data_IF_913473578481
#
_entry.id   IF_913473578481
#
_cell.length_a   1.000
_cell.length_b   1.000
_cell.length_c   1.000
_cell.angle_alpha   90.00
_cell.angle_beta   90.00
_cell.angle_gamma   90.00
#
_symmetry.space_group_name_H-M   'P 1'
#
loop_
_entity.id
_entity.type
_entity.pdbx_description
1 polymer ?
#
# COMPACT_ATOMS: atom_id res chain seq x y z
N UNK A 1 9.68 1.74 22.96
CA UNK A 1 10.36 0.28 22.16
C UNK A 1 9.73 -0.36 22.24
N UNK A 2 9.09 -0.91 20.68
CA UNK A 2 7.72 -1.86 20.57
C UNK A 2 7.85 -3.34 20.85
N UNK A 3 6.55 -3.94 21.29
CA UNK A 3 6.45 -5.17 21.27
C UNK A 3 6.83 -5.80 20.29
N UNK A 4 7.89 -6.64 20.38
CA UNK A 4 8.40 -7.36 19.32
C UNK A 4 7.86 -8.33 18.49
N UNK A 5 6.80 -8.88 19.15
CA UNK A 5 5.50 -10.01 18.29
C UNK A 5 4.76 -9.13 17.59
N UNK A 6 4.56 -7.65 17.50
CA UNK A 6 3.33 -6.66 17.05
C UNK A 6 3.63 -6.26 15.42
N UNK A 7 5.21 -6.74 15.15
CA UNK A 7 5.25 -6.85 13.63
C UNK A 7 4.97 -7.85 12.68
N UNK A 8 5.16 -9.30 13.42
CA UNK A 8 4.78 -10.07 13.01
C UNK A 8 3.09 -10.65 12.64
N UNK A 9 2.79 -9.73 13.77
CA UNK A 9 1.07 -10.50 14.08
C UNK A 9 0.51 -9.52 12.43
N UNK A 10 0.85 -8.01 12.38
CA UNK A 10 0.27 -7.49 11.97
C UNK A 10 0.76 -7.90 10.44
N UNK A 11 1.88 -8.23 10.11
CA UNK A 11 2.28 -8.88 8.87
C UNK A 11 1.23 -9.86 8.41
N UNK A 12 0.87 -10.86 9.18
CA UNK A 12 0.01 -12.09 9.25
C UNK A 12 -1.41 -11.63 8.83
N UNK A 13 -1.67 -10.20 9.62
CA UNK A 13 -2.77 -9.78 9.65
C UNK A 13 -3.28 -9.20 7.98
N UNK A 14 -2.41 -8.73 7.06
CA UNK A 14 -2.11 -7.97 6.30
C UNK A 14 -2.66 -9.29 5.16
N UNK A 15 -1.78 -10.37 5.54
CA UNK A 15 -1.90 -11.66 4.33
C UNK A 15 -3.58 -12.28 4.71
N UNK A 16 -4.01 -12.21 5.51
CA UNK A 16 -5.37 -12.89 5.95
C UNK A 16 -6.49 -11.56 5.00
N UNK A 17 -6.00 -10.32 5.10
CA UNK A 17 -6.76 -9.53 4.28
C UNK A 17 -6.77 -9.83 3.22
N UNK A 18 -5.37 -9.77 2.67
CA UNK A 18 -5.07 -10.05 1.01
C UNK A 18 -5.82 -10.78 0.71
N UNK A 19 -5.84 -12.77 1.12
CA UNK A 19 -6.10 -13.49 1.10
C UNK A 19 -7.88 -13.91 0.95
N UNK A 20 -8.25 -12.93 1.85
CA UNK A 20 -9.73 -12.54 1.12
C UNK A 20 -10.33 -11.50 0.54
N UNK A 21 -9.87 -11.24 -0.71
CA UNK A 21 -9.74 -10.01 -1.42
C UNK A 21 -10.23 -9.01 -0.46
N UNK A 22 -9.90 -8.67 0.83
CA UNK A 22 -9.91 -7.33 1.46
C UNK A 22 -8.78 -6.22 0.52
N UNK A 23 -8.85 -5.14 1.40
CA UNK A 23 -7.51 -4.06 1.57
C UNK A 23 -7.42 -3.26 2.79
N UNK A 24 -6.39 -2.48 3.02
CA UNK A 24 -6.04 -1.50 4.19
C UNK A 24 -6.87 -0.28 3.74
N UNK A 25 -6.68 0.24 4.60
CA UNK A 25 -7.01 1.63 4.18
C UNK A 25 -5.91 2.38 4.86
N UNK A 26 -5.73 3.51 3.67
CA UNK A 26 -4.33 3.25 3.43
C UNK A 26 -3.88 4.98 4.35
N UNK A 27 -5.07 5.47 4.85
CA UNK A 27 -5.15 6.93 5.41
C UNK A 27 -4.89 6.77 7.36
N UNK A 28 -4.64 4.70 7.43
CA UNK A 28 -4.25 4.26 8.55
C UNK A 28 -3.25 3.68 8.31
N UNK A 29 -2.58 3.54 7.29
CA UNK A 29 -1.60 2.73 6.74
C UNK A 29 -0.05 3.66 7.10
N UNK A 30 0.80 2.89 8.03
CA UNK A 30 2.18 3.16 8.23
C UNK A 30 3.00 1.78 7.96
N UNK A 31 3.18 0.40 7.75
CA UNK A 31 3.58 -0.47 7.56
C UNK A 31 3.40 -2.05 6.45
N UNK A 32 1.99 -1.67 5.78
CA UNK A 32 1.63 -2.59 4.46
C UNK A 32 2.98 -2.49 3.47
N UNK A 33 3.26 -3.81 3.08
CA UNK A 33 4.51 -4.35 2.01
C UNK A 33 3.85 -3.68 0.80
N UNK A 34 4.77 -3.19 0.03
CA UNK A 34 4.49 -2.74 -1.61
C UNK A 34 3.87 -3.61 -2.09
N UNK A 35 4.20 -5.13 -2.15
CA UNK A 35 3.83 -6.04 -3.01
C UNK A 35 1.98 -6.81 -2.77
N UNK A 36 1.59 -6.42 -1.46
CA UNK A 36 0.54 -6.55 -1.41
C UNK A 36 -0.37 -5.31 -2.06
N UNK A 37 -0.17 -4.33 -2.69
CA UNK A 37 -0.98 -3.44 -2.85
C UNK A 37 -2.16 -4.05 -4.34
N UNK A 38 -1.31 -4.60 -4.92
CA UNK A 38 -1.87 -4.91 -6.30
C UNK A 38 -2.99 -5.89 -6.32
N UNK A 39 -2.80 -6.63 -5.15
CA UNK A 39 -4.20 -7.52 -5.14
C UNK A 39 -4.89 -6.85 -3.96
N UNK A 40 -5.08 -6.13 -3.31
CA UNK A 40 -5.39 -5.15 -2.38
C UNK A 40 -6.66 -4.09 -3.37
N UNK A 41 -5.67 -3.90 -3.75
CA UNK A 41 -6.43 -2.34 -4.99
C UNK A 41 -6.47 -2.83 -6.54
N UNK A 42 -7.37 -3.65 -7.16
CA UNK A 42 -7.58 -4.38 -8.30
C UNK A 42 -7.10 -3.24 -9.78
N UNK A 43 -7.61 -1.77 -9.31
CA UNK A 43 -7.44 -0.94 -10.26
C UNK A 43 -6.49 0.00 -10.40
N UNK A 44 -5.44 -0.40 -9.48
CA UNK A 44 -3.95 0.48 -9.03
C UNK A 44 -3.14 0.86 -10.37
N UNK A 45 -3.00 -0.24 -11.80
CA UNK A 45 -2.68 0.30 -12.56
C UNK A 45 -3.28 0.83 -13.57
N UNK A 46 -4.67 1.26 -13.88
CA UNK A 46 -5.33 2.14 -14.04
C UNK A 46 -5.51 3.94 -13.60
N UNK A 47 -4.87 3.68 -12.17
CA UNK A 47 -4.59 4.89 -10.86
C UNK A 47 -3.25 5.26 -11.45
N UNK A 48 -2.19 4.34 -11.60
CA UNK A 48 -1.06 4.81 -12.32
C UNK A 48 -1.20 5.11 -13.58
N UNK A 49 -1.96 4.89 -14.49
CA UNK A 49 -2.25 5.68 -15.83
C UNK A 49 -2.72 6.96 -15.52
N UNK A 50 -3.31 7.25 -14.71
CA UNK A 50 -3.60 8.61 -13.93
C UNK A 50 -2.81 9.61 -13.96
N UNK A 51 -2.02 8.96 -12.81
CA UNK A 51 -0.75 9.51 -12.16
C UNK A 51 0.09 9.75 -13.13
N UNK A 52 0.15 8.95 -14.01
CA UNK A 52 1.28 9.41 -15.11
C UNK A 52 1.08 10.50 -15.79
N UNK A 53 -0.43 10.52 -16.58
CA UNK A 53 -0.88 12.07 -17.01
C UNK A 53 -0.83 12.71 -16.31
N UNK A 54 -1.31 12.88 -15.26
CA UNK A 54 -1.55 14.56 -14.58
C UNK A 54 -0.24 14.92 -13.60
N UNK A 55 0.67 13.98 -12.99
CA UNK A 55 2.02 14.18 -12.53
C UNK A 55 2.94 13.64 -13.50
N UNK A 56 3.52 14.22 -14.89
CA UNK A 56 4.01 13.38 -15.33
C UNK A 56 5.82 13.40 -14.92
N UNK A 57 6.04 15.11 -14.44
CA UNK A 57 7.34 15.06 -13.57
C UNK A 57 7.84 14.83 -12.30
N UNK A 58 6.40 14.22 -12.14
CA UNK A 58 6.76 13.58 -10.48
C UNK A 58 6.70 14.51 -8.97
N UNK A 59 6.22 15.71 -10.02
CA UNK A 59 6.40 16.65 -8.57
C UNK A 59 5.75 16.23 -6.99
N UNK A 60 4.35 16.21 -7.14
CA UNK A 60 3.14 15.34 -6.44
C UNK A 60 4.12 13.68 -5.93
N UNK A 61 4.33 14.18 -5.01
CA UNK A 61 4.90 13.00 -4.35
C UNK A 61 4.88 12.98 -2.38
N UNK A 62 4.54 11.68 -1.47
CA UNK A 62 4.55 11.44 -0.34
C UNK A 62 5.50 10.38 0.08
N UNK A 63 5.35 10.29 1.46
CA UNK A 63 6.65 8.91 1.85
C UNK A 63 5.93 7.81 1.70
N UNK A 64 4.28 7.83 1.80
CA UNK A 64 3.61 6.70 1.48
C UNK A 64 3.56 6.40 0.00
N UNK A 65 3.70 7.52 -1.25
CA UNK A 65 3.69 6.84 -2.24
C UNK A 65 5.06 6.14 -2.17
N UNK A 66 5.77 7.10 -1.79
CA UNK A 66 7.46 6.32 -2.21
C UNK A 66 7.66 4.92 -1.73
N UNK A 67 6.88 4.89 -0.33
CA UNK A 67 7.30 3.37 0.01
C UNK A 67 6.56 2.69 -0.63
N UNK A 68 5.42 2.95 -0.93
CA UNK A 68 4.18 1.72 -1.70
C UNK A 68 4.29 1.82 -3.63
N UNK A 69 5.32 2.26 -4.02
CA UNK A 69 5.80 2.86 -5.60
C UNK A 69 4.07 3.27 -6.22
N UNK A 70 3.43 4.13 -5.46
CA UNK A 70 2.89 4.60 -6.49
C UNK A 70 3.25 6.16 -6.72
#
# INVERSE_FOLDING_TARGET
>A
MGDPGLSGLLDGLDDLVLDNGGGVYLAKDGRVRRGHLEGMYPRLNEWRETVALMNPDGVIQSDLARRLGL
#
